data_IF_025938288450
#
_entry.id   IF_025938288450
#
_cell.length_a   1.000
_cell.length_b   1.000
_cell.length_c   1.000
_cell.angle_alpha   90.00
_cell.angle_beta   90.00
_cell.angle_gamma   90.00
#
_symmetry.space_group_name_H-M   'P 1'
#
loop_
_entity.id
_entity.type
_entity.pdbx_description
1 polymer ?
#
# COMPACT_ATOMS: atom_id res chain seq x y z
N UNK A 1 10.49 15.78 -14.49
CA UNK A 1 11.70 15.16 -13.94
C UNK A 1 11.99 14.18 -13.20
N UNK A 2 12.19 13.15 -14.56
CA UNK A 2 12.01 11.51 -14.31
C UNK A 2 12.55 10.45 -12.83
N UNK A 3 12.14 11.46 -11.61
CA UNK A 3 12.44 10.56 -10.20
C UNK A 3 10.93 9.67 -10.32
N UNK A 4 10.93 8.51 -10.16
CA UNK A 4 9.95 7.24 -9.71
C UNK A 4 9.65 7.99 -8.33
N UNK A 5 8.31 8.07 -7.85
CA UNK A 5 8.18 8.30 -6.49
C UNK A 5 8.58 7.36 -5.57
N UNK A 6 8.62 6.93 -4.79
CA UNK A 6 8.95 6.23 -3.74
C UNK A 6 7.24 5.08 -3.22
N UNK A 7 7.23 4.23 -3.56
CA UNK A 7 6.44 3.30 -3.04
C UNK A 7 5.79 3.45 -1.49
N UNK A 8 4.47 3.77 -1.48
CA UNK A 8 3.54 4.07 -0.35
C UNK A 8 2.96 3.09 0.34
N UNK A 9 2.58 2.69 1.51
CA UNK A 9 1.82 1.34 2.22
C UNK A 9 1.61 2.46 3.52
N UNK A 10 0.06 2.26 2.90
CA UNK A 10 -0.61 3.13 4.51
C UNK A 10 -1.50 1.82 5.49
N UNK A 11 -1.18 1.37 6.29
CA UNK A 11 -1.37 0.88 7.35
C UNK A 11 -2.36 1.01 8.30
N UNK A 12 -3.81 0.80 8.32
CA UNK A 12 -4.44 1.53 8.95
C UNK A 12 -5.24 -0.08 9.47
N UNK A 13 -6.29 0.29 10.64
CA UNK A 13 -7.56 -0.11 11.49
C UNK A 13 -8.62 -0.49 10.79
N UNK A 14 -9.10 0.35 9.65
CA UNK A 14 -9.97 0.55 9.20
C UNK A 14 -9.87 -0.01 7.67
N UNK A 15 -10.54 -0.90 7.29
CA UNK A 15 -10.29 -2.11 6.11
C UNK A 15 -11.00 -0.82 5.19
N UNK A 16 -10.16 -0.92 3.79
CA UNK A 16 -10.79 -0.05 2.49
C UNK A 16 -9.95 0.21 1.35
N UNK A 17 -10.23 0.71 0.42
CA UNK A 17 -9.29 1.12 -1.02
C UNK A 17 -9.08 2.44 -0.71
N UNK A 18 -7.39 2.66 -1.01
CA UNK A 18 -7.24 4.18 -1.70
C UNK A 18 -8.22 5.11 -2.31
N UNK A 19 -8.96 4.40 -2.99
CA UNK A 19 -10.10 4.92 -3.59
C UNK A 19 -11.67 5.35 -2.38
N UNK A 20 -11.67 4.24 -1.75
CA UNK A 20 -12.90 4.54 -0.53
C UNK A 20 -12.19 5.84 0.26
N UNK A 21 -11.08 6.14 0.26
CA UNK A 21 -10.01 6.73 1.64
C UNK A 21 -9.84 8.51 1.11
N UNK A 22 -10.10 8.13 -0.41
CA UNK A 22 -9.47 9.39 -0.76
C UNK A 22 -8.29 9.46 -1.21
N UNK A 23 -7.63 8.89 -0.85
CA UNK A 23 -6.19 8.76 -0.72
C UNK A 23 -5.28 8.55 -2.55
N UNK A 24 -6.45 8.62 -3.12
CA UNK A 24 -6.19 7.68 -4.67
C UNK A 24 -4.97 8.88 -5.39
N UNK A 25 -4.00 8.44 -5.57
CA UNK A 25 -2.61 9.19 -6.25
C UNK A 25 -1.34 9.63 -5.15
N UNK A 26 -1.45 9.41 -3.86
CA UNK A 26 -0.70 9.45 -2.84
C UNK A 26 -0.39 7.92 -2.04
N UNK A 27 -0.96 7.20 -2.33
CA UNK A 27 -1.02 6.13 -1.57
C UNK A 27 -0.89 4.40 -2.63
N UNK A 28 -0.37 4.09 -2.65
CA UNK A 28 -0.08 2.72 -3.77
C UNK A 28 -0.98 1.79 -3.14
N UNK A 29 -1.08 1.44 -1.98
CA UNK A 29 -1.51 0.20 -0.98
C UNK A 29 -2.36 0.50 0.30
N UNK A 30 -3.54 0.21 0.15
CA UNK A 30 -3.83 0.45 1.90
C UNK A 30 -4.29 -1.39 2.60
N UNK A 31 -3.25 -1.52 3.41
CA UNK A 31 -3.15 -2.47 4.64
C UNK A 31 -3.82 -2.24 5.95
N UNK A 32 -4.76 -3.43 6.01
CA UNK A 32 -5.49 -3.10 7.22
C UNK A 32 -4.98 -4.05 8.27
N UNK A 33 -4.58 -3.71 9.57
CA UNK A 33 -3.79 -3.99 10.37
C UNK A 33 -5.17 -4.90 11.04
N UNK A 34 -4.94 -6.07 12.44
CA UNK A 34 -3.14 -6.36 12.39
C UNK A 34 -2.73 -7.69 11.29
N UNK A 35 -1.41 -6.93 11.32
CA UNK A 35 -0.80 -7.17 9.87
C UNK A 35 -0.12 -8.74 10.49
N UNK A 36 -0.05 -9.44 9.17
CA UNK A 36 0.99 -10.79 9.50
C UNK A 36 2.01 -10.44 8.49
N UNK A 37 3.30 -10.68 8.68
CA UNK A 37 4.83 -11.45 7.45
C UNK A 37 4.23 -11.45 6.38
N UNK A 38 3.53 -12.97 6.45
CA UNK A 38 2.89 -13.53 5.72
C UNK A 38 1.97 -13.09 4.61
N UNK A 39 0.92 -12.00 5.13
CA UNK A 39 -0.20 -11.12 4.14
C UNK A 39 0.64 -10.01 3.48
N UNK A 40 2.00 -9.54 4.14
CA UNK A 40 2.58 -8.59 3.37
C UNK A 40 3.29 -8.94 2.63
N UNK A 41 4.18 -9.52 2.84
CA UNK A 41 5.07 -10.45 1.60
C UNK A 41 4.86 -9.71 0.30
N UNK A 42 3.89 -10.39 -0.15
CA UNK A 42 3.13 -10.61 -1.88
C UNK A 42 2.69 -8.84 -1.89
N UNK A 43 2.55 -7.80 -1.09
CA UNK A 43 1.70 -6.73 -1.24
C UNK A 43 3.31 -6.11 -1.53
N UNK A 44 4.66 -6.14 -1.05
CA UNK A 44 5.94 -5.75 -0.72
C UNK A 44 6.40 -6.37 -2.45
N UNK A 45 6.63 -7.70 -2.29
CA UNK A 45 6.65 -7.94 -4.00
C UNK A 45 6.22 -7.54 -5.21
N UNK A 46 4.91 -7.16 -4.75
CA UNK A 46 3.97 -6.40 -6.03
C UNK A 46 4.27 -4.84 -6.33
N UNK A 47 5.05 -4.34 -5.27
CA UNK A 47 5.67 -2.62 -5.09
C UNK A 47 6.85 -2.57 -5.86
N UNK A 48 7.69 -3.77 -5.41
CA UNK A 48 8.82 -3.63 -5.81
C UNK A 48 9.14 -4.62 -7.03
N UNK A 49 8.01 -4.58 -8.20
CA UNK A 49 8.17 -5.25 -9.19
C UNK A 49 8.67 -6.82 -9.24
N UNK A 50 9.33 -7.78 -7.93
CA UNK A 50 9.60 -8.92 -8.02
C UNK A 50 8.17 -9.78 -7.84
#
# INVERSE_FOLDING_TARGET
SGKSLPPVILLSTKNGTTESLGLSGVIDVVIAKPITPERLQPVIDRLIGR
#
